data_IF_064557154612
#
_entry.id   IF_064557154612
#
_cell.length_a   1.000
_cell.length_b   1.000
_cell.length_c   1.000
_cell.angle_alpha   90.00
_cell.angle_beta   90.00
_cell.angle_gamma   90.00
#
_symmetry.space_group_name_H-M   'P 1'
#
loop_
_entity.id
_entity.type
_entity.pdbx_description
1 polymer ?
#
# COMPACT_ATOMS: atom_id res chain seq x y z
N UNK A 1 19.22 -1.22 2.42
CA UNK A 1 19.01 -2.85 1.97
C UNK A 1 19.97 -3.47 1.12
N UNK A 2 20.13 -4.52 1.26
CA UNK A 2 21.25 -5.77 -0.13
C UNK A 2 19.72 -6.33 -0.39
N UNK A 3 19.26 -5.46 -1.45
CA UNK A 3 18.03 -6.80 -2.29
C UNK A 3 18.86 -7.66 -2.68
N UNK A 4 18.50 -9.23 -2.63
CA UNK A 4 19.47 -10.23 -2.71
C UNK A 4 18.91 -11.20 -4.03
N UNK A 5 19.65 -10.37 -4.82
CA UNK A 5 19.36 -10.31 -6.15
C UNK A 5 19.99 -11.80 -6.79
N UNK A 6 19.38 -12.47 -7.55
CA UNK A 6 19.97 -14.12 -8.20
C UNK A 6 20.89 -13.80 -8.92
N UNK A 7 21.24 -15.36 -9.28
CA UNK A 7 22.21 -14.84 -10.48
C UNK A 7 21.55 -14.75 -11.59
N UNK A 8 20.37 -15.18 -12.02
CA UNK A 8 19.85 -15.26 -13.30
C UNK A 8 19.26 -13.39 -13.34
N UNK A 9 19.13 -12.89 -12.54
CA UNK A 9 18.53 -11.45 -12.37
C UNK A 9 19.73 -10.68 -12.85
N UNK A 10 20.75 -11.06 -12.12
CA UNK A 10 21.95 -9.97 -12.10
C UNK A 10 22.95 -10.23 -13.28
N UNK A 11 22.44 -11.28 -14.60
CA UNK A 11 22.79 -11.92 -15.44
C UNK A 11 21.94 -10.97 -16.75
N UNK A 12 20.93 -10.73 -16.23
CA UNK A 12 19.97 -9.94 -17.29
C UNK A 12 20.13 -8.27 -17.04
N UNK A 13 20.46 -8.00 -15.95
CA UNK A 13 21.09 -6.79 -16.24
C UNK A 13 21.84 -6.37 -16.44
N UNK A 14 22.92 -7.41 -16.79
CA UNK A 14 24.02 -7.25 -17.46
C UNK A 14 23.92 -6.76 -18.92
N UNK A 15 22.70 -7.65 -19.43
CA UNK A 15 22.31 -7.18 -20.95
C UNK A 15 22.18 -6.17 -21.39
N UNK A 16 22.26 -5.82 -22.67
CA UNK A 16 21.87 -4.47 -23.17
C UNK A 16 20.16 -4.16 -23.51
N UNK A 17 19.52 -5.41 -23.90
CA UNK A 17 18.11 -5.67 -23.55
C UNK A 17 17.43 -5.75 -22.38
N UNK A 18 16.94 -4.88 -21.59
CA UNK A 18 15.82 -5.31 -20.52
C UNK A 18 14.54 -4.76 -20.83
N UNK A 19 14.00 -6.09 -20.01
CA UNK A 19 12.66 -6.03 -20.31
C UNK A 19 11.93 -6.48 -19.06
N UNK A 20 11.86 -5.44 -18.12
CA UNK A 20 11.17 -5.04 -17.26
C UNK A 20 9.15 -5.49 -17.17
N UNK A 21 8.92 -6.03 -16.38
CA UNK A 21 7.80 -6.04 -16.07
C UNK A 21 7.21 -5.61 -14.54
N UNK A 22 6.38 -5.81 -14.25
CA UNK A 22 6.00 -5.45 -12.63
C UNK A 22 4.57 -6.16 -12.26
N UNK A 23 4.38 -6.49 -11.64
CA UNK A 23 3.42 -7.47 -11.05
C UNK A 23 3.42 -6.95 -9.84
N UNK A 24 1.98 -6.75 -10.11
CA UNK A 24 0.82 -5.79 -8.58
C UNK A 24 0.02 -6.50 -8.18
N UNK A 25 0.28 -6.50 -6.84
CA UNK A 25 -1.16 -7.44 -5.81
C UNK A 25 -1.47 -6.22 -5.01
N UNK A 26 -3.14 -6.14 -5.51
CA UNK A 26 -3.55 -5.19 -4.55
C UNK A 26 -4.71 -6.20 -3.64
N UNK A 27 -4.52 -5.93 -2.41
CA UNK A 27 -5.43 -7.03 -1.12
C UNK A 27 -6.62 -6.04 -1.09
N UNK A 28 -7.20 -6.46 -1.68
CA UNK A 28 -8.69 -6.01 -1.58
C UNK A 28 -9.81 -7.02 -0.91
N UNK A 29 -10.96 -6.77 -0.56
CA UNK A 29 -11.27 -8.12 -0.07
C UNK A 29 -11.36 -9.44 -0.86
N UNK A 30 -11.27 -8.79 -2.42
CA UNK A 30 -10.66 -10.31 -3.04
C UNK A 30 -9.80 -9.48 -3.84
N UNK A 31 -8.41 -10.50 -3.31
CA UNK A 31 -7.25 -9.87 -4.13
C UNK A 31 -7.15 -9.78 -5.38
N UNK A 32 -6.46 -8.62 -6.24
CA UNK A 32 -6.61 -8.16 -7.34
C UNK A 32 -5.22 -8.40 -8.04
N UNK A 33 -4.87 -9.61 -8.47
CA UNK A 33 -3.31 -9.66 -9.05
C UNK A 33 -2.90 -8.63 -11.01
N UNK A 34 -2.28 -8.04 -11.12
CA UNK A 34 -2.45 -7.34 -12.17
C UNK A 34 -0.81 -6.79 -12.35
N UNK A 35 -0.43 -6.96 -14.01
CA UNK A 35 0.74 -6.94 -14.54
C UNK A 35 0.68 -5.58 -15.86
N UNK A 36 1.68 -4.85 -15.91
CA UNK A 36 1.91 -4.07 -16.92
C UNK A 36 2.31 -4.86 -18.07
N UNK A 37 2.49 -6.45 -18.39
CA UNK A 37 2.77 -6.40 -19.36
C UNK A 37 1.50 -6.77 -20.54
N UNK A 38 1.73 -7.22 -21.50
CA UNK A 38 0.43 -7.69 -22.30
C UNK A 38 -0.21 -8.81 -22.47
N UNK A 39 0.65 -9.69 -21.73
CA UNK A 39 0.48 -11.54 -21.20
C UNK A 39 0.04 -11.29 -20.22
N UNK A 40 -0.65 -12.50 -19.25
CA UNK A 40 -0.55 -12.89 -18.20
C UNK A 40 0.63 -13.43 -17.44
N UNK A 41 0.74 -13.29 -16.68
CA UNK A 41 2.17 -14.15 -16.17
C UNK A 41 1.85 -14.64 -14.56
N UNK A 42 2.11 -15.78 -14.17
CA UNK A 42 2.44 -16.77 -13.41
C UNK A 42 3.81 -16.58 -12.34
N UNK A 43 4.04 -16.11 -11.18
CA UNK A 43 5.06 -16.27 -10.43
C UNK A 43 4.80 -16.92 -8.48
N UNK A 44 5.84 -17.31 -8.23
CA UNK A 44 5.08 -18.01 -7.15
C UNK A 44 6.14 -16.82 -5.79
N UNK A 45 5.97 -15.57 -6.11
CA UNK A 45 6.82 -14.48 -5.68
C UNK A 45 6.22 -14.67 -3.94
N UNK A 46 5.07 -14.93 -3.39
CA UNK A 46 4.83 -15.08 -2.38
C UNK A 46 4.48 -16.17 -1.73
N UNK A 47 5.43 -17.37 -2.39
CA UNK A 47 5.37 -18.52 -1.64
C UNK A 47 4.26 -19.82 -2.58
N UNK A 48 3.17 -18.68 -3.27
CA UNK A 48 2.24 -19.67 -3.66
C UNK A 48 1.98 -18.65 -5.21
N UNK A 49 1.74 -19.88 -6.29
CA UNK A 49 1.63 -19.62 -7.37
C UNK A 49 0.32 -18.53 -7.28
N UNK A 50 0.66 -17.61 -7.86
CA UNK A 50 -0.09 -16.71 -8.55
C UNK A 50 -0.09 -16.40 -9.96
N UNK A 51 -1.38 -16.35 -10.48
CA UNK A 51 -1.37 -15.79 -11.60
C UNK A 51 -1.83 -14.02 -11.81
N UNK A 52 -0.90 -13.25 -12.41
CA UNK A 52 -1.29 -11.83 -12.93
C UNK A 52 -1.46 -11.69 -14.27
N UNK A 53 -2.98 -11.00 -14.14
CA UNK A 53 -3.71 -10.62 -15.08
C UNK A 53 -3.06 -10.05 -15.99
N UNK A 54 -3.25 -9.49 -17.17
CA UNK A 54 -2.41 -8.38 -17.71
C UNK A 54 -3.76 -7.69 -17.97
N UNK A 55 -3.28 -6.38 -17.35
CA UNK A 55 -4.30 -5.05 -17.44
C UNK A 55 -3.33 -4.09 -18.51
N UNK A 56 -4.58 -3.79 -19.41
CA UNK A 56 -4.37 -2.59 -20.40
C UNK A 56 -4.63 -1.13 -19.59
N UNK A 57 -5.69 -1.25 -18.28
CA UNK A 57 -5.74 -0.31 -17.42
C UNK A 57 -4.89 0.64 -17.03
N UNK A 58 -3.73 -0.04 -16.70
CA UNK A 58 -2.51 0.52 -15.76
C UNK A 58 -1.99 1.97 -16.67
N UNK A 59 -2.15 3.38 -16.13
CA UNK A 59 -2.29 4.30 -16.65
C UNK A 59 -0.62 4.87 -16.22
N UNK A 60 -0.41 4.86 -15.27
CA UNK A 60 0.69 5.27 -15.01
C UNK A 60 1.31 4.51 -13.25
N UNK A 61 2.69 4.98 -12.81
CA UNK A 61 2.95 4.56 -11.70
C UNK A 61 3.98 5.60 -11.59
N UNK A 62 3.95 6.40 -10.71
CA UNK A 62 4.65 7.41 -9.67
C UNK A 62 5.84 6.93 -9.84
N UNK A 63 6.83 8.40 -9.90
CA UNK A 63 8.19 7.68 -9.74
C UNK A 63 8.16 7.71 -7.51
N UNK A 64 8.97 6.86 -7.25
CA UNK A 64 9.38 6.81 -6.12
C UNK A 64 10.87 7.00 -5.85
N UNK A 65 11.20 7.68 -4.79
CA UNK A 65 12.97 7.45 -4.43
C UNK A 65 12.86 6.63 -3.16
N UNK A 66 13.74 5.66 -2.89
CA UNK A 66 14.33 5.63 -1.74
C UNK A 66 15.39 6.24 -1.00
N UNK A 67 15.38 6.55 0.30
CA UNK A 67 15.99 7.35 0.93
C UNK A 67 16.49 6.16 1.97
N UNK A 68 18.09 7.35 3.01
CA UNK A 68 17.99 6.49 3.65
C UNK A 68 17.09 6.68 5.81
N UNK A 69 17.01 7.95 4.83
CA UNK A 69 16.17 8.58 6.27
C UNK A 69 14.88 7.95 6.47
N UNK A 70 14.30 8.00 7.96
CA UNK A 70 12.74 7.51 7.84
C UNK A 70 11.86 8.41 7.57
N UNK A 71 11.28 8.11 6.50
CA UNK A 71 10.93 9.29 5.86
C UNK A 71 8.92 8.45 5.25
N UNK A 72 7.86 9.25 5.63
CA UNK A 72 7.00 8.43 4.98
C UNK A 72 6.65 8.95 3.13
N UNK A 73 7.05 7.85 2.43
CA UNK A 73 6.79 7.90 1.12
C UNK A 73 6.00 7.19 0.56
N UNK A 74 5.19 8.18 -0.13
CA UNK A 74 3.71 7.78 -1.26
C UNK A 74 3.92 7.76 -2.54
N UNK A 75 3.89 6.52 -3.05
CA UNK A 75 3.21 6.49 -4.55
C UNK A 75 1.44 6.09 -4.83
N UNK A 76 1.99 6.97 -6.07
CA UNK A 76 0.63 7.04 -6.45
C UNK A 76 0.44 6.20 -8.11
N UNK A 77 -0.56 5.52 -7.84
CA UNK A 77 -0.84 4.50 -8.82
C UNK A 77 -2.53 4.64 -9.94
N UNK A 78 -2.27 5.06 -11.14
CA UNK A 78 -2.81 5.47 -11.53
C UNK A 78 -3.74 4.08 -12.75
N UNK A 79 -5.24 4.15 -12.96
CA UNK A 79 -5.90 3.21 -13.62
C UNK A 79 -6.74 3.66 -14.27
N UNK A 80 -6.90 3.96 -15.56
CA UNK A 80 -7.94 3.58 -16.51
C UNK A 80 -9.49 3.88 -15.31
N UNK A 81 -10.15 4.57 -15.47
CA UNK A 81 -12.04 4.15 -14.75
C UNK A 81 -12.72 3.37 -16.13
N UNK A 82 -11.79 3.04 -17.50
CA UNK A 82 -12.70 2.12 -18.00
C UNK A 82 -13.14 0.79 -17.44
N UNK A 83 -12.48 0.22 -16.65
CA UNK A 83 -12.63 -1.36 -15.84
C UNK A 83 -13.80 -0.88 -14.60
N UNK A 84 -15.21 -1.08 -15.21
CA UNK A 84 -16.40 -0.89 -13.79
C UNK A 84 -16.42 -1.46 -12.96
N UNK A 85 -15.47 -2.83 -13.15
CA UNK A 85 -15.48 -3.61 -12.19
C UNK A 85 -14.73 -2.92 -10.80
N UNK A 86 -13.18 -2.62 -10.86
CA UNK A 86 -12.32 -1.85 -10.45
C UNK A 86 -13.12 -0.94 -9.68
N UNK A 87 -13.86 0.10 -10.66
CA UNK A 87 -14.62 1.14 -10.13
C UNK A 87 -15.19 0.75 -9.04
N UNK A 88 -15.97 -0.26 -9.22
CA UNK A 88 -17.36 -0.48 -8.23
C UNK A 88 -16.66 -1.23 -7.02
N UNK A 89 -15.09 -2.06 -7.26
CA UNK A 89 -14.62 -2.53 -5.74
C UNK A 89 -14.28 -1.54 -4.83
N UNK A 90 -13.47 -0.14 -5.61
CA UNK A 90 -13.06 1.06 -4.71
C UNK A 90 -14.20 1.84 -4.26
N UNK A 91 -15.25 1.73 -5.10
CA UNK A 91 -16.65 2.77 -4.47
C UNK A 91 -17.24 1.50 -3.33
N UNK A 92 -17.37 0.68 -3.19
CA UNK A 92 -18.38 -0.26 -2.55
C UNK A 92 -17.60 -0.66 -1.69
N UNK A 93 -16.40 -1.00 -1.47
CA UNK A 93 -15.23 -1.85 -0.28
C UNK A 93 -15.02 -0.49 0.34
N UNK A 94 -14.22 -0.50 1.47
CA UNK A 94 -13.32 0.41 2.44
C UNK A 94 -11.82 -0.22 1.98
N UNK A 95 -11.53 0.25 0.74
CA UNK A 95 -10.26 0.28 0.28
C UNK A 95 -8.88 0.70 1.26
N UNK A 96 -9.20 1.75 2.04
CA UNK A 96 -8.67 2.48 3.07
C UNK A 96 -7.68 1.33 3.99
N UNK A 97 -6.33 1.57 3.76
CA UNK A 97 -5.42 0.68 4.79
C UNK A 97 -5.50 -0.73 4.10
N UNK A 98 -5.80 -1.26 3.15
CA UNK A 98 -5.78 -2.41 1.76
C UNK A 98 -4.09 -2.66 1.27
N UNK A 99 -3.72 -3.72 1.53
CA UNK A 99 -2.25 -3.68 1.60
C UNK A 99 -2.05 -3.88 -0.07
N UNK A 100 -1.08 -2.95 -0.56
CA UNK A 100 -0.85 -2.82 -1.96
C UNK A 100 1.52 -3.15 -1.89
N UNK A 101 1.75 -4.28 -2.79
CA UNK A 101 2.81 -4.80 -3.57
C UNK A 101 2.82 -4.75 -4.52
N UNK A 102 4.02 -4.50 -5.14
CA UNK A 102 4.99 -4.15 -5.97
C UNK A 102 6.20 -4.97 -6.69
N UNK A 103 6.19 -5.98 -7.16
CA UNK A 103 7.56 -6.45 -7.79
C UNK A 103 7.83 -6.09 -9.13
N UNK A 104 9.35 -6.12 -9.41
CA UNK A 104 9.47 -5.89 -10.49
C UNK A 104 10.01 -7.44 -10.85
N UNK A 105 9.88 -7.93 -12.08
CA UNK A 105 11.03 -9.10 -12.80
C UNK A 105 11.28 -9.13 -13.99
N UNK A 106 11.43 -9.52 -14.90
CA UNK A 106 12.17 -9.32 -15.72
C UNK A 106 12.36 -10.40 -16.75
N UNK A 107 11.72 -10.01 -18.23
CA UNK A 107 11.53 -11.72 -19.30
C UNK A 107 12.72 -11.82 -20.18
N UNK A 108 12.70 -13.38 -20.13
CA UNK A 108 13.47 -13.82 -20.98
C UNK A 108 13.19 -13.68 -22.79
N UNK A 109 13.90 -13.78 -23.85
CA UNK A 109 14.08 -13.54 -25.11
C UNK A 109 12.44 -14.26 -25.34
N UNK A 110 12.33 -15.56 -25.00
CA UNK A 110 11.01 -16.01 -24.78
C UNK A 110 10.00 -15.92 -24.32
N UNK A 111 9.64 -14.29 -23.91
CA UNK A 111 9.01 -13.63 -22.92
C UNK A 111 8.38 -14.62 -21.55
N UNK A 112 9.05 -15.59 -21.25
CA UNK A 112 8.88 -16.04 -19.68
C UNK A 112 9.35 -15.41 -18.75
N UNK A 113 9.00 -15.30 -17.74
CA UNK A 113 9.26 -14.42 -16.35
C UNK A 113 10.61 -15.18 -15.50
N UNK A 114 11.83 -14.64 -15.44
CA UNK A 114 13.14 -14.79 -15.29
C UNK A 114 12.86 -15.33 -13.69
N UNK A 115 12.78 -16.24 -12.93
CA UNK A 115 12.65 -16.39 -11.60
C UNK A 115 13.16 -15.53 -10.59
N UNK A 116 12.65 -15.25 -9.29
CA UNK A 116 12.96 -14.43 -8.72
C UNK A 116 12.55 -12.91 -8.72
N UNK A 117 11.21 -12.34 -9.32
CA UNK A 117 11.27 -10.73 -8.80
C UNK A 117 10.92 -10.36 -7.54
N UNK A 118 11.95 -9.20 -7.64
CA UNK A 118 12.21 -8.98 -6.40
C UNK A 118 10.96 -7.37 -5.88
N UNK A 119 10.84 -7.97 -4.51
CA UNK A 119 9.92 -6.30 -4.10
C UNK A 119 10.60 -4.92 -4.40
N UNK A 120 9.50 -3.83 -5.36
CA UNK A 120 10.21 -2.79 -5.35
C UNK A 120 9.66 -1.79 -4.37
N UNK A 121 8.13 -1.55 -3.76
CA UNK A 121 7.30 -1.32 -3.47
C UNK A 121 6.49 -2.27 -2.39
N UNK A 122 6.23 -1.80 -1.11
CA UNK A 122 5.21 -2.33 -0.39
C UNK A 122 4.65 -1.42 0.41
N UNK A 123 3.01 -0.87 0.25
CA UNK A 123 2.70 -0.22 1.54
C UNK A 123 1.20 -0.31 1.71
N UNK A 124 0.29 0.45 1.60
CA UNK A 124 -1.05 0.43 1.90
C UNK A 124 -1.89 1.49 1.71
N UNK A 125 -2.93 1.60 1.10
CA UNK A 125 -3.59 2.82 0.04
C UNK A 125 -3.69 3.60 1.33
N UNK A 126 -3.68 5.10 1.03
CA UNK A 126 -3.89 5.92 2.15
C UNK A 126 -5.64 6.55 1.75
N UNK A 127 -5.55 7.21 0.08
CA UNK A 127 -6.39 7.84 0.09
C UNK A 127 -7.04 7.27 -1.61
N UNK A 128 -7.90 7.49 -2.23
CA UNK A 128 -8.16 7.28 -3.41
C UNK A 128 -8.19 8.86 -3.90
N UNK A 129 -8.46 8.60 -5.20
CA UNK A 129 -9.39 10.13 -5.97
C UNK A 129 -10.00 9.65 -7.70
N UNK A 130 -11.29 9.94 -7.91
CA UNK A 130 -11.72 9.54 -9.25
C UNK A 130 -11.40 11.19 -9.96
N UNK A 131 -11.25 11.17 -11.06
CA UNK A 131 -10.99 12.13 -12.07
C UNK A 131 -11.70 11.46 -13.50
N UNK A 132 -12.89 12.41 -13.46
CA UNK A 132 -13.66 12.35 -14.85
C UNK A 132 -13.61 13.59 -15.70
N UNK A 133 -13.68 12.77 -17.45
CA UNK A 133 -13.73 14.17 -17.83
C UNK A 133 -14.74 13.96 -18.74
N UNK A 134 -14.68 14.83 -20.29
CA UNK A 134 -15.77 14.56 -21.30
C UNK A 134 -15.04 12.98 -22.44
N UNK A 135 -13.87 12.81 -21.90
CA UNK A 135 -13.25 11.70 -22.38
C UNK A 135 -12.16 10.83 -22.21
N UNK A 136 -12.09 10.66 -21.09
CA UNK A 136 -11.20 10.12 -20.00
C UNK A 136 -11.72 9.83 -18.52
N UNK A 137 -11.58 8.71 -18.39
CA UNK A 137 -12.20 8.44 -16.72
C UNK A 137 -10.73 7.65 -16.13
N UNK A 138 -9.94 8.21 -14.56
CA UNK A 138 -9.20 7.64 -14.00
C UNK A 138 -9.43 7.45 -12.87
N UNK A 139 -8.94 6.35 -11.91
CA UNK A 139 -8.88 6.63 -10.66
C UNK A 139 -7.52 6.22 -10.11
N UNK A 140 -6.86 7.06 -9.10
CA UNK A 140 -5.65 7.49 -8.38
C UNK A 140 -5.81 7.03 -7.18
N UNK A 141 -5.12 5.85 -6.90
CA UNK A 141 -4.57 4.90 -5.63
C UNK A 141 -3.51 5.56 -4.94
N UNK A 142 -3.38 6.13 -4.14
CA UNK A 142 -2.28 7.15 -3.42
C UNK A 142 -1.82 5.67 -2.10
N UNK A 143 -0.45 5.52 -2.33
CA UNK A 143 -0.46 4.32 -1.32
C UNK A 143 0.82 5.28 -0.36
N UNK A 144 1.42 4.78 0.54
CA UNK A 144 2.04 5.45 1.48
C UNK A 144 2.96 3.91 1.95
N UNK A 145 4.35 4.00 2.20
CA UNK A 145 4.91 3.27 3.40
C UNK A 145 4.34 3.04 4.62
N UNK A 146 4.41 1.95 5.04
CA UNK A 146 4.44 1.92 6.38
C UNK A 146 4.80 2.55 7.74
N UNK A 147 5.92 3.02 7.31
CA UNK A 147 6.23 4.35 7.59
C UNK A 147 5.57 5.46 8.05
N UNK A 148 4.36 5.32 7.46
CA UNK A 148 3.29 6.64 7.65
C UNK A 148 2.47 6.16 9.00
N UNK A 149 2.27 4.92 9.29
CA UNK A 149 2.04 4.08 10.49
C UNK A 149 2.35 5.14 12.01
N UNK A 150 3.90 5.55 11.95
CA UNK A 150 4.51 6.11 13.06
C UNK A 150 3.31 7.70 12.89
N UNK A 151 3.17 8.58 12.13
CA UNK A 151 2.12 9.71 11.70
C UNK A 151 1.27 9.45 12.51
N UNK A 152 0.40 8.40 12.43
CA UNK A 152 -1.27 7.90 12.96
C UNK A 152 -0.84 7.80 14.36
N UNK A 153 -1.64 9.27 14.44
CA UNK A 153 -1.87 9.72 15.93
C UNK A 153 -3.33 8.97 16.45
N UNK A 154 -3.58 7.86 17.33
CA UNK A 154 -4.21 7.42 17.98
C UNK A 154 -5.27 7.79 18.49
N UNK A 155 -6.36 7.85 18.26
CA UNK A 155 -7.66 8.61 18.86
C UNK A 155 -7.86 8.15 19.93
N UNK A 156 -7.09 7.42 20.77
CA UNK A 156 -7.72 6.82 22.00
C UNK A 156 -7.38 8.48 23.24
N UNK A 157 -8.31 8.88 24.01
CA UNK A 157 -8.35 9.43 24.74
C UNK A 157 -8.09 9.30 25.76
N UNK A 158 -7.10 10.13 27.20
CA UNK A 158 -6.91 9.73 28.60
C UNK A 158 -7.75 9.95 29.32
N UNK A 159 -9.52 9.28 29.49
CA UNK A 159 -9.85 9.46 30.36
C UNK A 159 -10.55 8.00 30.77
N UNK A 160 -11.58 7.55 31.60
CA UNK A 160 -11.61 6.48 32.49
C UNK A 160 -12.62 6.19 31.33
N UNK A 161 -13.33 6.26 30.78
CA UNK A 161 -14.07 5.17 29.71
C UNK A 161 -13.45 4.67 28.75
N UNK A 162 -12.20 5.32 28.38
CA UNK A 162 -11.39 4.85 27.42
C UNK A 162 -10.46 3.49 28.03
N UNK A 163 -9.87 3.75 28.97
CA UNK A 163 -9.13 3.14 30.24
C UNK A 163 -10.03 1.92 30.35
N UNK A 164 -11.23 1.81 31.22
CA UNK A 164 -12.34 0.60 30.98
C UNK A 164 -12.34 -0.14 29.95
N UNK A 165 -12.18 0.59 28.53
CA UNK A 165 -12.72 -0.26 27.78
C UNK A 165 -11.34 -1.54 27.20
N UNK A 166 -10.03 -1.35 27.75
CA UNK A 166 -9.17 -2.16 28.02
C UNK A 166 -9.08 -2.98 29.16
N UNK A 167 -9.05 -2.31 30.19
CA UNK A 167 -9.20 -2.35 31.85
C UNK A 167 -10.54 -2.09 32.30
N UNK A 168 -11.29 -3.16 32.48
CA UNK A 168 -12.26 -2.92 33.29
C UNK A 168 -12.48 -2.36 34.48
N UNK A 169 -11.65 -3.16 35.29
CA UNK A 169 -11.56 -2.82 36.42
C UNK A 169 -10.44 -1.62 37.09
N UNK A 170 -9.81 -1.22 36.56
CA UNK A 170 -8.87 0.25 36.39
C UNK A 170 -9.88 1.55 36.67
N UNK A 171 -9.79 1.84 37.83
CA UNK A 171 -10.16 3.14 37.94
C UNK A 171 -9.04 4.13 38.21
N UNK A 172 -7.64 4.33 37.76
CA UNK A 172 -7.03 5.46 38.14
C UNK A 172 -7.43 6.23 37.25
N UNK A 173 -8.46 6.50 35.89
CA UNK A 173 -8.68 7.52 35.81
C UNK A 173 -9.98 8.18 36.11
N UNK A 174 -10.61 8.05 36.67
CA UNK A 174 -11.98 7.92 37.29
C UNK A 174 -11.75 9.91 37.28
N UNK A 175 -10.57 10.12 38.17
CA UNK A 175 -11.19 11.68 38.51
C UNK A 175 -10.27 12.86 37.11
N UNK A 176 -9.29 11.81 36.09
CA UNK A 176 -8.63 12.98 34.62
C UNK A 176 -10.13 13.75 34.24
N UNK A 177 -11.26 13.48 33.85
CA UNK A 177 -12.26 14.55 33.76
C UNK A 177 -13.05 15.56 34.44
N UNK A 178 -12.36 15.39 36.12
CA UNK A 178 -12.64 16.55 36.73
C UNK A 178 -12.00 17.93 36.39
N UNK A 179 -12.95 19.38 36.39
CA UNK A 179 -12.25 20.25 36.18
C UNK A 179 -11.53 20.56 37.50
N UNK A 180 -10.42 21.11 37.50
CA UNK A 180 -9.51 21.55 38.51
C UNK A 180 -10.30 22.73 39.05
N UNK A 181 -10.65 22.13 40.46
CA UNK A 181 -11.19 23.16 41.46
C UNK A 181 -9.62 23.84 42.07
N UNK A 182 -10.27 25.30 41.99
CA UNK A 182 -9.66 26.22 42.75
C UNK A 182 -9.34 25.51 44.35
N UNK A 183 -8.96 25.20 44.92
CA UNK A 183 -8.34 24.91 46.24
C UNK A 183 -7.31 26.26 46.91
N UNK A 184 -8.42 26.80 47.74
CA UNK A 184 -7.93 27.90 48.27
C UNK A 184 -7.36 27.07 49.75
N UNK A 185 -6.25 27.53 49.70
CA UNK A 185 -5.24 27.05 50.78
C UNK A 185 -5.04 27.99 51.81
N UNK A 186 -5.17 27.81 53.10
CA UNK A 186 -5.02 28.63 53.97
C UNK A 186 -6.20 30.30 54.90
N UNK A 187 -7.41 29.44 54.46
CA UNK A 187 -8.60 30.53 54.39
C UNK A 187 -8.92 29.83 55.85
N UNK A 188 -8.84 30.71 57.53
CA UNK A 188 -9.43 30.95 58.49
C UNK A 188 -10.59 31.38 58.47
#
# INVERSE_FOLDING_TARGET
MTRSLTSAVKTELATSELRPVHLITISFGTPVNITDCSFSLTSSVSGSSVTYTKSSFIMGISNFSEETDITKQSLDFTLSGADQTFISTVLNENVVNDAFTMYRGFLNDSNALIADPFLIYKGSIDTFGFSESETASSVTLRIVSHWADFEKTNGRKTNNTSQQRFFSSDVGMNFSSQTVQDIKWGRA
#
